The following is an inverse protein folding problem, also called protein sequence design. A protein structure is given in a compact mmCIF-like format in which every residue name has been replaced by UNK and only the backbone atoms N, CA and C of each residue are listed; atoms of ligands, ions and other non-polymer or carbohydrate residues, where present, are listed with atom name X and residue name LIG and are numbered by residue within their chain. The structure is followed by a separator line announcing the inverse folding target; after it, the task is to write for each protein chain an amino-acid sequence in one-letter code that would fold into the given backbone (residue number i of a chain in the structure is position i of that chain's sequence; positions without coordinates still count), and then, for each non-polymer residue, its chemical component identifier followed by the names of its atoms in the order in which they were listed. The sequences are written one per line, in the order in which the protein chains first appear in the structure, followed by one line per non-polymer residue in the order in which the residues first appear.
data_IF_983087466036
#
_entry.id   IF_983087466036
#
_cell.length_a   1.000
_cell.length_b   1.000
_cell.length_c   1.000
_cell.angle_alpha   90.00
_cell.angle_beta   90.00
_cell.angle_gamma   90.00
#
_symmetry.space_group_name_H-M   'P 1'
#
loop_
_entity.id
_entity.type
_entity.pdbx_description
1 polymer ?
#
# COMPACT_ATOMS: atom_id res chain seq x y z
N UNK A 1 -8.27 8.63 -5.26
CA UNK A 1 -7.53 7.44 -6.81
C UNK A 1 -8.58 6.68 -5.95
N UNK A 2 -8.92 5.91 -7.18
CA UNK A 2 -9.93 5.62 -7.86
C UNK A 2 -10.28 3.84 -7.14
N UNK A 3 -10.94 3.33 -7.43
CA UNK A 3 -11.12 1.61 -6.69
C UNK A 3 -10.15 0.60 -7.53
N UNK A 4 -10.01 1.10 -9.11
CA UNK A 4 -8.94 0.47 -9.54
C UNK A 4 -7.63 -0.01 -9.36
N UNK A 5 -7.01 1.15 -8.81
CA UNK A 5 -5.38 1.01 -8.56
C UNK A 5 -5.47 0.23 -6.90
N UNK A 6 -6.26 0.30 -6.44
CA UNK A 6 -6.25 -0.95 -5.07
C UNK A 6 -6.17 -2.32 -5.40
N UNK A 7 -7.30 -2.37 -6.38
CA UNK A 7 -7.65 -3.74 -6.94
C UNK A 7 -6.33 -4.54 -7.61
N UNK A 8 -5.83 -3.74 -8.44
CA UNK A 8 -4.60 -3.79 -9.28
C UNK A 8 -3.46 -4.44 -8.45
N UNK A 9 -3.18 -3.45 -7.40
CA UNK A 9 -2.19 -3.73 -6.21
C UNK A 9 -2.66 -5.01 -5.61
N UNK A 10 -3.70 -5.52 -4.95
CA UNK A 10 -4.02 -6.84 -4.94
C UNK A 10 -3.81 -7.77 -5.60
N UNK A 11 -3.97 -7.88 -7.03
CA UNK A 11 -3.10 -8.31 -7.96
C UNK A 11 -2.32 -8.75 -8.09
N UNK A 12 -1.27 -7.83 -7.96
CA UNK A 12 -0.02 -7.95 -8.09
C UNK A 12 0.44 -8.57 -6.71
N UNK A 13 -0.16 -8.45 -5.39
CA UNK A 13 0.68 -9.46 -4.40
C UNK A 13 -0.11 -10.90 -4.74
N UNK A 14 -0.92 -11.04 -5.46
CA UNK A 14 -1.55 -12.32 -5.39
C UNK A 14 -0.67 -12.97 -6.51
N UNK A 15 -0.25 -12.75 -7.51
CA UNK A 15 0.83 -12.77 -8.90
C UNK A 15 2.37 -13.69 -7.42
N UNK A 16 2.64 -12.24 -6.98
CA UNK A 16 4.15 -12.71 -6.06
C UNK A 16 3.97 -13.70 -5.36
N UNK A 17 2.64 -13.67 -4.05
CA UNK A 17 2.93 -15.16 -3.64
C UNK A 17 2.06 -16.17 -4.69
N UNK A 18 1.61 -16.42 -5.43
CA UNK A 18 2.02 -18.24 -6.10
C UNK A 18 3.14 -17.72 -6.71
N UNK A 19 3.70 -16.90 -6.93
CA UNK A 19 5.21 -17.52 -7.09
C UNK A 19 6.20 -17.83 -6.29
N UNK A 20 6.22 -17.46 -5.37
CA UNK A 20 6.61 -17.77 -3.92
C UNK A 20 6.32 -19.27 -3.73
N UNK A 21 5.01 -19.69 -4.03
CA UNK A 21 4.12 -21.11 -3.32
C UNK A 21 4.80 -22.16 -4.24
N UNK A 22 5.03 -21.95 -5.57
CA UNK A 22 5.41 -22.61 -6.75
C UNK A 22 6.62 -22.76 -6.81
N UNK A 23 7.79 -21.68 -5.83
CA UNK A 23 9.68 -21.36 -6.20
C UNK A 23 9.59 -20.79 -7.28
N UNK A 24 9.13 -20.38 -8.42
CA UNK A 24 9.36 -19.68 -9.65
C UNK A 24 8.95 -18.80 -10.23
N UNK A 25 9.51 -17.60 -10.61
CA UNK A 25 9.37 -16.05 -11.19
C UNK A 25 8.44 -16.99 -12.99
N UNK A 26 7.05 -16.48 -12.75
CA UNK A 26 6.36 -16.54 -14.35
C UNK A 26 6.77 -15.02 -15.24
N UNK A 27 7.83 -15.81 -16.17
CA UNK A 27 8.50 -14.44 -16.99
C UNK A 27 7.91 -15.25 -18.77
N UNK A 28 7.87 -16.61 -18.70
CA UNK A 28 8.14 -17.03 -20.25
C UNK A 28 7.23 -17.90 -20.85
N UNK A 29 6.66 -18.00 -21.81
CA UNK A 29 5.25 -18.95 -22.20
C UNK A 29 5.65 -20.42 -21.43
N UNK A 30 6.51 -20.97 -20.80
CA UNK A 30 6.87 -22.31 -20.79
C UNK A 30 6.34 -22.25 -19.27
N UNK A 31 6.48 -21.09 -18.79
CA UNK A 31 6.22 -20.77 -17.31
C UNK A 31 4.93 -20.87 -17.36
N UNK A 32 3.88 -20.43 -17.52
CA UNK A 32 3.02 -20.56 -17.83
C UNK A 32 1.81 -21.82 -17.84
N UNK A 33 2.59 -23.01 -18.31
CA UNK A 33 2.16 -24.10 -19.37
C UNK A 33 2.60 -25.02 -17.67
N UNK A 34 3.69 -24.64 -16.84
CA UNK A 34 3.92 -24.71 -15.44
C UNK A 34 2.97 -24.91 -14.45
N UNK A 35 2.44 -23.60 -14.15
CA UNK A 35 2.22 -22.63 -13.60
C UNK A 35 0.43 -23.37 -13.95
N UNK A 36 0.02 -23.68 -14.84
CA UNK A 36 -1.26 -24.15 -15.24
C UNK A 36 -1.27 -25.96 -14.58
N UNK A 37 -0.17 -26.58 -15.17
CA UNK A 37 0.04 -27.66 -14.11
C UNK A 37 -0.37 -27.70 -13.00
N UNK A 38 0.74 -27.05 -12.54
CA UNK A 38 0.00 -26.84 -10.77
C UNK A 38 -1.15 -26.14 -9.93
N UNK A 39 -1.48 -25.68 -10.77
CA UNK A 39 -2.87 -25.17 -10.10
C UNK A 39 -3.77 -26.41 -10.75
N UNK A 40 -3.55 -27.49 -11.27
CA UNK A 40 -4.39 -28.28 -11.64
C UNK A 40 -4.45 -29.79 -10.79
N UNK A 41 -3.38 -29.41 -10.26
CA UNK A 41 -2.91 -30.53 -9.19
C UNK A 41 -3.24 -30.38 -8.27
N UNK A 42 -3.70 -29.44 -7.79
CA UNK A 42 -4.28 -28.84 -6.47
C UNK A 42 -5.96 -28.39 -6.24
N UNK A 43 -6.02 -27.49 -7.20
CA UNK A 43 -7.87 -27.12 -7.45
C UNK A 43 -8.13 -27.66 -8.31
N UNK A 44 -9.55 -28.08 -8.40
CA UNK A 44 -10.33 -28.26 -9.88
C UNK A 44 -10.80 -27.93 -10.53
N UNK A 45 -11.06 -26.17 -10.09
CA UNK A 45 -11.34 -25.10 -10.83
C UNK A 45 -10.25 -24.06 -11.62
N UNK A 46 -9.18 -24.78 -12.07
CA UNK A 46 -7.64 -24.10 -12.52
C UNK A 46 -8.13 -23.13 -13.69
N UNK A 47 -7.46 -22.24 -13.51
CA UNK A 47 -7.59 -21.25 -15.15
C UNK A 47 -6.88 -21.52 -15.63
N UNK A 48 -7.60 -21.63 -17.14
CA UNK A 48 -6.93 -21.83 -18.50
C UNK A 48 -5.75 -21.20 -18.70
N UNK A 49 -4.58 -21.24 -19.49
CA UNK A 49 -2.99 -20.73 -19.97
C UNK A 49 -3.26 -19.34 -20.29
N UNK A 50 -4.61 -19.43 -20.91
CA UNK A 50 -4.71 -17.59 -21.42
C UNK A 50 -5.09 -17.03 -20.59
N UNK A 51 -6.39 -17.64 -19.79
CA UNK A 51 -6.82 -16.79 -18.37
C UNK A 51 -5.50 -16.39 -17.78
N UNK A 52 -4.64 -17.19 -17.49
CA UNK A 52 -2.98 -17.28 -16.76
C UNK A 52 -2.43 -15.58 -17.45
N UNK A 53 -2.18 -16.10 -18.34
CA UNK A 53 -1.89 -14.92 -19.40
C UNK A 53 -1.80 -13.71 -19.45
N UNK A 54 -3.54 -13.40 -19.22
CA UNK A 54 -3.95 -12.36 -19.27
C UNK A 54 -4.07 -11.91 -18.30
N UNK A 55 -4.06 -12.20 -16.63
CA UNK A 55 -4.07 -11.96 -15.59
C UNK A 55 -2.75 -11.15 -15.53
N UNK A 56 -1.42 -12.24 -16.07
CA UNK A 56 0.14 -11.43 -15.66
C UNK A 56 0.23 -10.45 -16.87
N UNK A 57 -0.78 -10.20 -17.62
CA UNK A 57 -0.66 -8.95 -18.13
C UNK A 57 0.58 -8.70 -19.51
N UNK A 58 0.56 -10.11 -20.09
CA UNK A 58 1.42 -10.97 -20.92
C UNK A 58 0.77 -10.20 -22.36
N UNK A 59 -0.59 -10.29 -22.28
CA UNK A 59 -0.95 -9.67 -23.67
C UNK A 59 -2.11 -8.95 -23.56
N UNK A 60 -1.78 -7.47 -24.34
CA UNK A 60 -2.48 -6.30 -24.41
C UNK A 60 -3.88 -6.75 -24.57
N UNK A 61 -4.70 -7.51 -24.23
CA UNK A 61 -5.80 -7.26 -24.76
C UNK A 61 -6.59 -8.06 -22.60
N UNK A 62 -6.17 -7.03 -21.61
CA UNK A 62 -6.26 -7.55 -20.48
C UNK A 62 -8.13 -7.38 -19.82
N UNK A 63 -8.34 -7.19 -20.51
CA UNK A 63 -9.98 -6.22 -19.72
C UNK A 63 -10.58 -7.53 -19.01
N UNK A 64 -10.25 -8.23 -18.46
CA UNK A 64 -10.79 -9.59 -18.16
C UNK A 64 -10.24 -9.84 -16.29
N UNK A 65 -10.48 -8.98 -15.71
CA UNK A 65 -10.78 -9.67 -14.48
C UNK A 65 -11.74 -10.10 -13.84
N UNK A 66 -11.39 -11.79 -14.38
CA UNK A 66 -12.84 -12.68 -13.84
C UNK A 66 -12.64 -12.72 -12.15
N UNK A 67 -13.72 -11.95 -11.87
CA UNK A 67 -13.58 -12.47 -10.07
C UNK A 67 -13.56 -14.26 -10.05
N UNK A 68 -14.12 -14.84 -10.76
CA UNK A 68 -14.02 -16.18 -10.63
C UNK A 68 -12.48 -16.88 -10.45
N UNK A 69 -11.49 -16.32 -11.43
CA UNK A 69 -9.85 -16.63 -11.80
C UNK A 69 -9.28 -16.14 -10.61
N UNK A 70 -9.69 -15.08 -10.00
CA UNK A 70 -8.95 -14.60 -8.37
C UNK A 70 -9.63 -15.29 -7.28
N UNK A 71 -10.52 -16.24 -7.33
CA UNK A 71 -11.19 -16.94 -6.26
C UNK A 71 -10.45 -18.08 -6.52
N UNK A 72 -10.43 -18.45 -7.90
CA UNK A 72 -9.43 -20.06 -7.70
C UNK A 72 -8.23 -19.96 -7.23
N UNK A 73 -7.46 -18.77 -7.95
CA UNK A 73 -6.28 -18.44 -7.16
C UNK A 73 -5.92 -18.19 -5.85
N UNK A 74 -6.75 -17.50 -5.36
CA UNK A 74 -6.95 -17.39 -3.53
C UNK A 74 -6.78 -18.61 -2.95
N UNK A 75 -7.42 -19.84 -3.03
CA UNK A 75 -8.19 -21.21 -2.96
C UNK A 75 -6.44 -21.66 -3.65
N UNK A 76 -5.99 -21.61 -4.19
CA UNK A 76 -4.52 -22.12 -4.49
C UNK A 76 -3.62 -21.83 -3.12
N UNK A 77 -3.69 -20.63 -3.05
CA UNK A 77 -3.10 -20.35 -1.60
C UNK A 77 -3.63 -20.89 -0.60
N UNK A 78 -4.72 -21.74 -0.32
CA UNK A 78 -5.40 -22.22 0.80
C UNK A 78 -5.98 -20.83 1.60
N UNK A 79 -6.60 -20.09 0.83
CA UNK A 79 -7.67 -18.90 1.11
C UNK A 79 -9.18 -19.57 0.59
N UNK A 80 -10.17 -19.32 1.03
CA UNK A 80 -11.82 -19.16 0.82
C UNK A 80 -11.99 -18.84 -0.53
N UNK A 81 -11.89 -17.42 -1.08
CA UNK A 81 -11.84 -16.72 -1.94
C UNK A 81 -11.19 -15.08 -1.81
N UNK A 82 -11.51 -14.87 -3.16
CA UNK A 82 -10.38 -13.28 -3.53
C UNK A 82 -11.11 -12.62 -2.19
N UNK A 83 -12.05 -12.03 -1.89
CA UNK A 83 -12.30 -11.10 -0.63
C UNK A 83 -11.04 -11.75 1.13
N UNK A 84 -10.96 -13.45 0.93
CA UNK A 84 -10.99 -13.61 1.82
C UNK A 84 -8.84 -13.60 2.13
N UNK A 85 -8.69 -13.82 0.65
CA UNK A 85 -6.86 -12.86 0.58
C UNK A 85 -6.93 -11.78 0.67
N UNK A 86 -7.60 -10.97 0.36
CA UNK A 86 -7.63 -9.42 0.36
C UNK A 86 -7.72 -9.33 2.28
N UNK A 87 -8.30 -9.86 2.96
CA UNK A 87 -8.69 -9.79 4.23
C UNK A 87 -7.72 -10.55 4.75
N UNK A 88 -6.58 -11.43 4.35
CA UNK A 88 -5.43 -11.82 5.13
C UNK A 88 -4.17 -11.07 4.71
N UNK A 89 -4.18 -10.68 3.58
CA UNK A 89 -3.31 -9.46 3.14
C UNK A 89 -3.24 -8.41 4.57
N UNK A 90 -4.52 -7.94 4.31
CA UNK A 90 -4.48 -6.89 5.18
C UNK A 90 -4.48 -6.88 6.72
N UNK A 91 -4.66 -8.37 7.08
CA UNK A 91 -4.32 -8.92 8.61
C UNK A 91 -3.00 -9.35 9.31
N UNK A 92 -2.25 -9.66 7.72
CA UNK A 92 -0.53 -9.92 8.01
C UNK A 92 0.62 -8.94 8.35
N UNK A 93 0.02 -7.77 7.79
CA UNK A 93 0.26 -6.33 7.76
C UNK A 93 1.18 -5.83 6.12
N UNK A 94 1.22 -6.84 5.36
CA UNK A 94 1.78 -6.64 4.17
C UNK A 94 1.00 -5.81 3.45
N UNK A 95 -0.07 -5.01 3.74
CA UNK A 95 -0.51 -4.17 2.38
C UNK A 95 -0.25 -3.05 3.35
N UNK A 96 0.10 -3.16 4.84
CA UNK A 96 0.84 -1.39 5.48
C UNK A 96 2.02 -1.00 4.90
N UNK A 97 3.13 -2.32 4.34
CA UNK A 97 4.42 -2.50 3.89
C UNK A 97 4.89 -1.98 2.10
N UNK A 98 4.00 -2.35 1.37
CA UNK A 98 3.67 -2.30 0.26
C UNK A 98 3.30 -1.15 -0.58
N UNK A 99 2.12 -0.84 -0.62
CA UNK A 99 1.75 0.06 -1.23
C UNK A 99 1.19 1.56 -0.12
N UNK A 100 1.24 1.44 1.15
CA UNK A 100 1.42 2.26 1.89
C UNK A 100 2.54 3.03 2.17
N UNK A 101 2.92 1.81 2.13
CA UNK A 101 4.89 2.41 2.20
C UNK A 101 4.92 3.56 1.25
N UNK A 102 4.20 3.79 0.09
CA UNK A 102 4.51 4.68 -1.05
C UNK A 102 3.51 6.01 -1.26
N UNK A 103 2.33 5.71 -0.29
CA UNK A 103 1.67 6.97 -0.01
C UNK A 103 1.50 7.57 1.64
N UNK A 104 1.78 6.49 2.68
CA UNK A 104 1.83 6.47 4.25
C UNK A 104 3.55 6.72 4.51
N UNK A 105 3.46 7.00 5.71
CA UNK A 105 4.84 7.53 6.34
C UNK A 105 4.62 7.23 7.55
N UNK A 106 5.14 6.12 8.09
CA UNK A 106 5.12 6.24 9.85
C UNK A 106 6.42 5.93 10.20
N UNK A 107 6.20 6.70 11.45
CA UNK A 107 7.30 6.93 12.40
C UNK A 107 8.72 6.14 12.83
N UNK A 108 8.15 4.79 12.58
CA UNK A 108 9.02 3.60 12.99
C UNK A 108 9.83 3.43 12.13
N UNK A 109 9.70 4.35 10.57
CA UNK A 109 10.74 3.93 9.74
C UNK A 109 11.61 4.62 9.66
N UNK A 110 10.97 6.26 10.43
CA UNK A 110 12.15 7.15 10.57
C UNK A 110 13.26 7.43 11.69
N UNK A 111 14.19 7.79 11.35
CA UNK A 111 15.41 8.12 11.80
C UNK A 111 15.50 9.58 12.45
N UNK A 112 16.14 10.02 13.92
CA UNK A 112 16.33 11.30 14.43
C UNK A 112 17.02 12.09 13.25
N UNK A 113 16.07 13.29 12.70
CA UNK A 113 17.03 13.69 11.59
C UNK A 113 16.34 13.91 10.66
N UNK A 114 15.69 13.27 10.23
CA UNK A 114 15.09 13.03 9.27
C UNK A 114 14.16 13.83 8.59
N UNK A 115 13.73 14.24 7.24
CA UNK A 115 13.37 15.65 6.82
C UNK A 115 12.03 15.20 5.50
N UNK A 116 10.77 15.12 6.27
CA UNK A 116 9.38 15.04 5.92
C UNK A 116 8.80 16.17 4.94
N UNK A 117 8.51 16.44 4.09
CA UNK A 117 7.68 17.56 3.18
C UNK A 117 6.17 16.91 2.60
N UNK A 118 5.69 17.52 3.08
CA UNK A 118 4.12 17.54 3.12
C UNK A 118 3.18 18.65 2.03
N UNK A 119 2.79 17.99 0.95
CA UNK A 119 2.33 18.89 0.20
C UNK A 119 0.65 19.05 -0.05
N UNK A 120 0.02 19.88 -0.51
CA UNK A 120 -1.49 20.09 -0.46
C UNK A 120 -1.74 20.70 -1.36
N UNK A 121 -2.90 20.59 -2.61
CA UNK A 121 -3.44 21.29 -3.40
C UNK A 121 -4.41 22.22 -2.74
N UNK A 122 -4.25 23.60 -3.25
CA UNK A 122 -3.33 24.51 -4.47
C UNK A 122 -2.68 24.97 -3.36
N UNK A 123 -0.99 24.58 -3.78
CA UNK A 123 0.05 25.41 -3.22
C UNK A 123 0.17 25.18 -1.58
N UNK A 124 0.20 24.51 -0.98
CA UNK A 124 0.68 24.52 0.41
C UNK A 124 1.52 23.28 0.52
N UNK A 125 2.60 23.70 1.03
CA UNK A 125 3.43 22.94 1.96
C UNK A 125 4.10 23.23 2.82
N UNK A 126 4.29 22.08 3.50
CA UNK A 126 4.88 21.65 5.30
C UNK A 126 5.97 20.92 5.21
N UNK A 127 7.31 21.51 5.63
CA UNK A 127 8.66 20.79 5.86
C UNK A 127 9.00 20.39 7.00
N UNK A 128 8.95 19.38 7.84
CA UNK A 128 8.79 19.20 9.19
C UNK A 128 10.27 18.19 9.44
N UNK A 129 10.90 17.99 10.39
CA UNK A 129 12.18 17.33 10.53
C UNK A 129 11.79 16.38 11.89
N UNK A 130 12.06 14.98 11.87
CA UNK A 130 11.65 14.25 13.10
C UNK A 130 13.08 13.90 13.94
N UNK A 131 12.33 14.22 14.87
CA UNK A 131 12.78 14.73 16.37
C UNK A 131 13.16 13.26 17.25
N UNK A 132 12.54 12.08 17.03
CA UNK A 132 11.95 10.63 17.35
C UNK A 132 11.22 11.23 18.58
N UNK A 133 10.86 9.37 19.19
CA UNK A 133 9.70 9.54 19.92
C UNK A 133 8.15 9.76 19.25
N UNK A 134 8.22 9.40 17.84
CA UNK A 134 7.18 10.17 17.23
C UNK A 134 6.76 12.04 17.09
N UNK A 135 7.87 12.43 17.55
CA UNK A 135 7.60 14.00 17.45
C UNK A 135 8.65 14.69 16.19
N UNK A 136 7.75 15.95 15.49
CA UNK A 136 8.17 16.59 14.96
C UNK A 136 8.48 18.15 14.84
N UNK A 137 9.42 19.10 14.29
CA UNK A 137 9.03 20.44 14.63
C UNK A 137 8.92 20.96 13.09
N UNK A 138 8.78 21.69 12.68
CA UNK A 138 7.99 22.17 11.36
C UNK A 138 9.50 23.14 11.65
N UNK A 139 10.04 22.94 10.22
CA UNK A 139 11.20 23.81 9.75
C UNK A 139 10.66 24.37 8.39
N UNK A 140 9.74 24.79 8.25
CA UNK A 140 9.35 26.02 5.95
C UNK A 140 7.67 25.16 6.46
N UNK A 141 6.71 26.69 6.26
CA UNK A 141 5.80 26.62 6.50
C UNK A 141 5.59 27.19 5.08
N UNK A 142 4.42 27.16 4.29
CA UNK A 142 3.86 27.82 2.95
C UNK A 142 2.30 27.21 3.13
N UNK A 143 1.78 28.39 3.43
CA UNK A 143 0.03 28.33 3.64
C UNK A 143 -0.85 27.07 4.09
N UNK A 144 -0.07 26.57 5.02
CA UNK A 144 -0.08 25.71 6.29
C UNK A 144 -0.66 26.47 7.80
N UNK A 145 -1.61 25.23 8.27
CA UNK A 145 -2.09 25.81 9.81
C UNK A 145 -1.00 25.38 10.74
N UNK A 146 0.04 25.15 10.85
CA UNK A 146 1.14 25.05 11.21
C UNK A 146 3.22 26.34 11.08
N UNK A 147 2.79 26.99 11.63
CA UNK A 147 3.64 27.70 12.02
C UNK A 147 5.20 27.35 12.01
N UNK A 148 6.10 28.09 11.48
CA UNK A 148 7.57 27.33 11.62
C UNK A 148 7.85 27.63 13.34
N UNK A 149 8.44 26.23 13.68
CA UNK A 149 9.04 26.37 14.89
C UNK A 149 7.74 25.36 15.62
N UNK A 150 6.54 25.44 15.11
CA UNK A 150 5.70 24.28 15.85
C UNK A 150 6.21 22.76 15.82
N UNK A 151 5.98 22.60 17.34
CA UNK A 151 6.34 20.99 17.71
C UNK A 151 4.68 20.26 17.72
N UNK A 152 4.95 19.12 17.07
CA UNK A 152 3.69 17.58 16.85
C UNK A 152 4.35 16.71 17.18
N UNK A 153 3.35 15.49 17.14
CA UNK A 153 3.06 14.31 17.31
C UNK A 153 2.33 13.56 16.07
N UNK A 154 3.26 12.55 15.70
CA UNK A 154 2.00 12.16 14.81
C UNK A 154 2.72 10.47 14.61
N UNK A 155 1.80 9.29 14.48
CA UNK A 155 2.08 8.33 14.25
C UNK A 155 2.67 7.51 12.47
N UNK A 156 0.97 8.45 11.85
CA UNK A 156 1.32 7.75 10.55
C UNK A 156 0.99 9.08 9.74
N UNK A 157 1.33 9.63 8.58
CA UNK A 157 1.12 10.83 7.70
C UNK A 157 1.07 10.18 6.24
N UNK A 158 -0.53 9.97 6.15
CA UNK A 158 -0.80 9.57 4.76
C UNK A 158 -1.50 9.96 3.73
N UNK A 159 -0.60 10.15 2.56
CA UNK A 159 -1.03 11.12 1.25
C UNK A 159 -2.43 10.93 0.81
N UNK A 160 -3.29 12.31 0.59
CA UNK A 160 -4.77 11.74 0.38
C UNK A 160 -5.46 12.11 1.85
N UNK A 161 -4.73 11.63 2.67
CA UNK A 161 -5.82 11.76 3.86
C UNK A 161 -5.39 13.68 4.86
N UNK A 162 -6.52 14.25 5.55
CA UNK A 162 -5.92 14.78 6.65
C UNK A 162 -4.51 14.58 7.46
N UNK A 163 -3.74 15.21 7.48
CA UNK A 163 -2.51 15.27 8.59
C UNK A 163 -3.30 14.91 10.13
N UNK A 164 -3.26 14.46 10.77
CA UNK A 164 -3.66 14.33 12.15
C UNK A 164 -2.32 14.52 13.19
N UNK A 165 -2.38 15.58 13.59
CA UNK A 165 -1.38 16.42 14.94
C UNK A 165 -1.90 15.76 16.28
N UNK A 166 -0.85 15.37 17.01
CA UNK A 166 -1.41 15.34 18.73
C UNK A 166 -0.30 16.18 19.41
N UNK A 167 -0.62 16.72 20.48
CA UNK A 167 0.14 17.48 21.28
C UNK A 167 0.98 18.69 20.56
N UNK A 168 0.45 19.40 19.48
CA UNK A 168 0.47 20.40 18.87
C UNK A 168 1.20 21.32 20.06
N UNK A 169 2.39 22.41 19.95
CA UNK A 169 3.52 23.02 20.81
C UNK A 169 3.76 24.17 19.65
N UNK A 170 3.64 25.32 20.12
CA UNK A 170 3.85 26.69 19.63
C UNK A 170 4.44 27.29 20.34
N UNK A 171 5.71 27.81 20.50
CA UNK A 171 5.90 28.75 21.28
C UNK A 171 5.85 28.63 22.81
N UNK A 172 6.47 27.29 23.27
CA UNK A 172 5.49 26.75 24.13
C UNK A 172 4.30 26.71 24.82
N UNK A 173 3.66 26.76 24.01
CA UNK A 173 2.01 27.11 24.12
C UNK A 173 1.30 26.00 23.87
N UNK A 174 0.54 24.83 24.20
CA UNK A 174 0.18 23.55 23.95
C UNK A 174 -1.20 24.33 23.01
N UNK A 175 -1.21 24.05 21.51
CA UNK A 175 -2.63 24.69 20.95
C UNK A 175 -3.59 23.24 21.03
N UNK A 176 -5.15 23.36 20.94
CA UNK A 176 -6.00 22.44 21.38
C UNK A 176 -5.67 21.17 19.74
N UNK A 177 -5.72 20.23 20.17
CA UNK A 177 -5.51 19.04 19.66
C UNK A 177 -6.58 18.69 18.25
N UNK A 178 -6.95 19.46 17.85
CA UNK A 178 -7.54 19.82 16.17
C UNK A 178 -7.43 20.58 15.30
N UNK A 179 -6.49 20.30 14.29
CA UNK A 179 -6.29 20.93 13.15
C UNK A 179 -6.34 19.63 12.39
N UNK A 180 -7.27 19.70 10.78
CA UNK A 180 -7.37 19.20 9.45
C UNK A 180 -6.37 20.19 8.62
N UNK A 181 -5.23 20.09 8.68
CA UNK A 181 -4.31 20.81 7.88
C UNK A 181 -5.22 20.65 6.09
#
# INVERSE_FOLDING_TARGET
MGNADLEQYYIECLRKDIEKEIGRSICTYSDFDFLSLRLRERIPDAPSVSTLKRLWAYVTNSSMRSRSTLNALARFLGHADWPSYIESLMRDNRVESGFLSRTSLTTSSLHAGDIVELTWNPGRCLVAEYLGDDRFVVRKSENAKLAEGTLFTTLIITKGLPLYCNNVVFDGRKLDDYAPV
#
